data_IF_514655084887
#
_entry.id   IF_514655084887
#
_cell.length_a   1.000
_cell.length_b   1.000
_cell.length_c   1.000
_cell.angle_alpha   90.00
_cell.angle_beta   90.00
_cell.angle_gamma   90.00
#
_symmetry.space_group_name_H-M   'P 1'
#
loop_
_entity.id
_entity.type
_entity.pdbx_description
1 polymer ?
#
# COMPACT_ATOMS: atom_id res chain seq x y z
N UNK A 1 16.09 14.87 25.03
CA UNK A 1 15.07 14.92 24.70
C UNK A 1 14.46 15.69 23.29
N UNK A 2 15.33 16.28 22.03
CA UNK A 2 15.34 16.43 20.56
C UNK A 2 14.61 15.40 19.92
N UNK A 3 14.95 13.97 20.37
CA UNK A 3 14.51 12.80 19.23
C UNK A 3 13.43 12.83 19.80
N UNK A 4 12.88 12.34 20.93
CA UNK A 4 11.52 12.25 21.68
C UNK A 4 10.47 13.23 21.15
N UNK A 5 10.82 14.37 21.09
CA UNK A 5 9.60 15.36 20.05
C UNK A 5 9.79 14.70 18.67
N UNK A 6 10.62 15.00 17.97
CA UNK A 6 10.63 14.27 17.06
C UNK A 6 9.49 13.16 16.81
N UNK A 7 9.65 12.44 17.45
CA UNK A 7 8.64 10.96 17.59
C UNK A 7 7.40 11.12 17.96
N UNK A 8 6.88 12.24 19.02
CA UNK A 8 5.70 13.01 18.96
C UNK A 8 5.43 13.92 17.92
N UNK A 9 6.34 14.92 17.57
CA UNK A 9 5.55 15.41 16.15
C UNK A 9 5.47 14.43 14.85
N UNK A 10 6.26 13.40 14.64
CA UNK A 10 5.38 12.48 13.44
C UNK A 10 4.17 11.47 14.04
N UNK A 11 4.11 11.20 15.39
CA UNK A 11 2.60 10.55 15.73
C UNK A 11 1.83 11.65 16.00
N UNK A 12 2.00 12.87 16.12
CA UNK A 12 0.74 14.04 15.72
C UNK A 12 0.37 14.39 14.35
N UNK A 13 1.52 14.41 13.67
CA UNK A 13 1.03 14.38 12.16
C UNK A 13 0.31 13.16 10.99
N UNK A 14 0.31 12.11 12.14
CA UNK A 14 -0.31 11.24 12.11
C UNK A 14 -1.45 11.03 12.20
N UNK A 15 -1.52 11.63 13.26
CA UNK A 15 -2.85 11.92 13.96
C UNK A 15 -4.38 12.94 13.40
N UNK A 16 -3.74 13.64 12.13
CA UNK A 16 -4.84 14.49 11.52
C UNK A 16 -5.49 14.25 10.83
N UNK A 17 -5.19 13.02 9.57
CA UNK A 17 -5.69 12.40 8.22
C UNK A 17 -6.58 11.98 8.84
N UNK A 18 -8.03 12.81 8.20
CA UNK A 18 -9.03 11.84 8.95
C UNK A 18 -9.64 10.92 7.74
N UNK A 19 -9.34 10.41 7.19
CA UNK A 19 -9.17 9.30 6.38
C UNK A 19 -8.31 7.78 6.46
N UNK A 20 -7.15 8.01 6.87
CA UNK A 20 -6.18 7.32 7.59
C UNK A 20 -6.11 5.79 8.28
N UNK A 21 -6.70 4.64 7.42
CA UNK A 21 -7.24 3.39 8.26
C UNK A 21 -5.54 2.81 9.10
N UNK A 22 -4.85 3.26 9.94
CA UNK A 22 -4.44 3.00 10.84
C UNK A 22 -4.18 1.22 11.61
N UNK A 23 -3.78 0.90 10.86
CA UNK A 23 -3.98 -0.61 12.04
C UNK A 23 -2.71 -1.24 12.76
N UNK A 24 -2.96 -1.47 14.15
CA UNK A 24 -1.60 -2.26 14.49
C UNK A 24 -1.82 -3.74 14.80
N UNK A 25 -1.01 -4.21 14.82
CA UNK A 25 -1.24 -5.91 15.02
C UNK A 25 0.41 -6.91 15.37
N UNK A 26 -0.12 -8.03 16.32
CA UNK A 26 0.18 -8.83 17.60
C UNK A 26 0.62 -10.02 17.08
N UNK A 27 1.60 -10.64 16.27
CA UNK A 27 1.82 -11.74 15.64
C UNK A 27 2.71 -12.70 16.84
N UNK A 28 2.62 -13.82 17.34
CA UNK A 28 3.10 -14.67 18.01
C UNK A 28 3.62 -16.59 16.77
N UNK A 29 4.37 -16.65 16.75
CA UNK A 29 4.76 -17.97 15.61
C UNK A 29 6.03 -18.62 15.77
N UNK A 30 6.23 -19.59 15.31
CA UNK A 30 7.40 -20.21 15.04
C UNK A 30 7.57 -20.70 14.10
N UNK A 31 9.33 -20.57 13.42
CA UNK A 31 9.79 -20.71 12.47
C UNK A 31 11.03 -21.63 12.16
N UNK A 32 11.03 -22.50 11.13
CA UNK A 32 12.64 -22.62 10.61
C UNK A 32 13.08 -21.73 9.57
N UNK A 33 14.55 -21.64 9.51
CA UNK A 33 15.10 -21.11 8.62
C UNK A 33 16.47 -22.66 8.73
N UNK A 34 17.05 -22.46 6.97
CA UNK A 34 17.71 -23.67 6.65
C UNK A 34 18.26 -22.34 5.46
N UNK A 35 19.66 -22.62 5.92
CA UNK A 35 20.55 -22.13 4.90
C UNK A 35 21.16 -23.52 4.11
N UNK A 36 21.64 -22.39 3.14
CA UNK A 36 22.95 -23.55 2.13
C UNK A 36 23.42 -24.53 2.97
N UNK A 37 23.97 -25.84 2.63
CA UNK A 37 25.18 -26.15 3.69
C UNK A 37 24.33 -27.55 4.79
N UNK A 38 22.67 -27.12 4.79
CA UNK A 38 22.07 -27.87 6.01
C UNK A 38 21.93 -27.19 7.23
N UNK A 39 22.83 -26.40 7.52
CA UNK A 39 22.44 -26.02 9.09
C UNK A 39 20.97 -24.87 9.00
N UNK A 40 20.01 -25.51 10.00
CA UNK A 40 18.60 -25.01 10.11
C UNK A 40 18.74 -24.29 11.82
N UNK A 41 17.61 -23.40 11.44
CA UNK A 41 17.45 -22.53 13.01
C UNK A 41 15.59 -22.43 13.16
N UNK A 42 15.12 -23.55 14.32
CA UNK A 42 14.22 -22.90 14.94
C UNK A 42 14.24 -22.48 15.58
N UNK A 43 12.83 -21.31 15.48
CA UNK A 43 12.82 -19.92 16.58
C UNK A 43 10.98 -19.78 16.65
N UNK A 44 10.89 -19.45 17.89
CA UNK A 44 9.66 -18.52 18.36
C UNK A 44 9.97 -17.07 18.32
N UNK A 45 9.01 -16.91 17.30
CA UNK A 45 9.03 -15.36 17.35
C UNK A 45 7.65 -14.53 17.88
N UNK A 46 8.16 -12.99 18.52
CA UNK A 46 7.24 -12.26 18.17
C UNK A 46 6.96 -11.25 17.41
N UNK A 47 5.80 -10.60 16.85
CA UNK A 47 6.10 -9.62 15.97
C UNK A 47 4.98 -8.21 15.84
N UNK A 48 5.01 -7.00 16.52
CA UNK A 48 4.51 -6.24 16.23
C UNK A 48 4.34 -5.52 14.71
N UNK A 49 3.15 -5.31 14.56
CA UNK A 49 3.71 -4.38 13.39
C UNK A 49 2.30 -2.78 13.18
N UNK A 50 2.78 -2.28 12.64
CA UNK A 50 1.94 -1.34 12.45
C UNK A 50 2.09 -0.69 11.02
N UNK A 51 1.09 -0.41 10.27
CA UNK A 51 0.49 0.19 9.19
C UNK A 51 -0.95 1.05 9.16
N UNK A 52 -0.12 1.98 8.46
CA UNK A 52 -0.93 3.03 7.67
C UNK A 52 -0.82 3.42 6.22
N UNK A 53 -2.32 3.30 6.15
CA UNK A 53 -2.54 3.74 4.58
C UNK A 53 -3.39 4.87 3.97
N UNK A 54 -3.24 5.06 2.74
CA UNK A 54 -4.29 6.22 1.92
C UNK A 54 -4.35 5.54 0.52
N UNK A 55 -4.93 6.11 -0.51
CA UNK A 55 -4.66 6.08 -1.50
C UNK A 55 -3.56 6.40 -2.23
N UNK A 56 -3.08 7.42 -1.45
CA UNK A 56 -1.59 7.86 -2.16
C UNK A 56 -0.47 7.78 -1.02
N UNK A 57 -0.30 7.79 0.00
CA UNK A 57 0.39 7.46 1.34
C UNK A 57 0.32 5.70 1.77
N UNK A 58 1.30 5.29 2.16
CA UNK A 58 1.15 4.22 2.67
C UNK A 58 2.85 4.07 3.77
N UNK A 59 2.58 3.49 4.74
CA UNK A 59 3.89 3.62 5.92
C UNK A 59 3.36 2.02 6.75
N UNK A 60 4.67 1.39 6.95
CA UNK A 60 4.28 0.55 7.59
C UNK A 60 5.43 0.53 8.90
N UNK A 61 5.26 -0.32 9.66
CA UNK A 61 6.56 -0.44 11.32
C UNK A 61 6.44 -2.06 11.43
N UNK A 62 7.34 -2.54 10.76
CA UNK A 62 7.56 -4.78 11.29
C UNK A 62 8.57 -4.27 12.46
N UNK A 63 8.08 -5.42 13.34
CA UNK A 63 9.42 -5.60 14.54
C UNK A 63 9.40 -6.98 14.68
N UNK A 64 10.15 -7.84 14.64
CA UNK A 64 10.43 -9.44 15.33
C UNK A 64 11.43 -9.55 16.27
N UNK A 65 11.53 -10.38 17.42
CA UNK A 65 12.39 -10.44 18.43
C UNK A 65 11.97 -12.28 18.14
N UNK A 66 13.40 -12.48 18.07
CA UNK A 66 13.37 -14.34 17.53
C UNK A 66 14.29 -14.35 18.51
N UNK A 67 13.98 -15.53 19.54
CA UNK A 67 15.17 -17.05 19.95
C UNK A 67 15.69 -17.65 18.76
N UNK A 68 17.03 -17.50 18.95
CA UNK A 68 18.33 -18.37 18.17
C UNK A 68 18.95 -19.08 19.11
N UNK A 69 19.67 -20.47 18.66
CA UNK A 69 20.18 -21.16 19.33
C UNK A 69 21.29 -21.01 20.16
N UNK A 70 22.06 -21.31 20.98
CA UNK A 70 23.23 -20.67 22.17
C UNK A 70 22.18 -19.47 22.90
N UNK A 71 20.69 -19.51 23.12
CA UNK A 71 21.03 -18.23 24.03
C UNK A 71 20.46 -16.93 23.60
N UNK A 72 20.78 -16.75 22.05
CA UNK A 72 21.14 -15.83 21.42
C UNK A 72 19.37 -15.18 20.79
N UNK A 73 19.76 -13.66 21.20
CA UNK A 73 18.17 -12.81 21.20
C UNK A 73 18.29 -12.41 19.77
N UNK A 74 17.31 -12.14 18.43
CA UNK A 74 17.76 -11.55 17.58
C UNK A 74 16.23 -10.61 17.39
N UNK A 75 16.55 -8.71 17.37
CA UNK A 75 15.58 -8.18 17.00
C UNK A 75 15.78 -7.82 15.80
N UNK A 76 14.32 -7.70 14.56
CA UNK A 76 14.71 -7.47 13.55
C UNK A 76 13.86 -6.26 13.05
N UNK A 77 13.88 -5.15 12.51
CA UNK A 77 13.47 -4.03 12.58
C UNK A 77 12.89 -3.62 10.89
N UNK A 78 11.67 -3.65 10.54
CA UNK A 78 11.82 -2.55 9.05
C UNK A 78 10.77 -1.67 9.19
N UNK A 79 11.04 -0.96 8.08
CA UNK A 79 10.25 0.56 8.16
C UNK A 79 9.67 0.14 6.83
N UNK A 80 9.08 0.52 6.00
CA UNK A 80 8.58 0.82 4.65
C UNK A 80 7.07 2.23 4.76
N UNK A 81 7.93 3.19 3.85
CA UNK A 81 7.19 4.50 3.65
C UNK A 81 7.40 4.56 1.67
N UNK A 82 5.81 5.22 1.48
CA UNK A 82 5.92 5.41 0.23
C UNK A 82 4.61 6.65 0.38
N UNK A 83 4.80 7.60 -0.72
CA UNK A 83 3.92 8.59 -0.99
C UNK A 83 3.80 9.23 -2.36
N UNK A 84 2.52 9.33 -3.05
CA UNK A 84 2.68 9.96 -4.25
C UNK A 84 2.09 11.63 -4.28
N UNK A 85 2.83 12.38 -4.95
CA UNK A 85 1.79 13.54 -4.97
C UNK A 85 0.34 13.24 -5.40
N UNK A 86 -0.72 14.23 -6.00
CA UNK A 86 -1.88 14.50 -6.37
C UNK A 86 -1.47 14.52 -7.88
N UNK A 87 -2.44 14.14 -8.76
CA UNK A 87 -2.24 14.15 -10.33
C UNK A 87 -1.40 15.50 -10.46
N UNK A 88 -0.15 15.49 -11.21
CA UNK A 88 0.43 16.92 -11.77
C UNK A 88 -0.29 17.21 -13.23
N UNK A 89 -0.79 16.21 -14.13
CA UNK A 89 -1.13 16.39 -15.49
C UNK A 89 -1.64 15.43 -15.77
N UNK A 90 -3.18 15.35 -15.95
CA UNK A 90 -3.87 13.84 -16.12
C UNK A 90 -3.90 12.71 -15.42
N UNK A 91 -2.99 11.79 -15.66
CA UNK A 91 -2.91 10.68 -14.40
C UNK A 91 -1.44 10.16 -14.27
N UNK A 92 -0.24 11.65 -14.29
CA UNK A 92 0.91 11.39 -14.05
C UNK A 92 1.31 11.94 -12.09
N UNK A 93 1.94 11.22 -11.39
CA UNK A 93 2.05 11.63 -10.63
C UNK A 93 3.39 11.58 -10.26
N UNK A 94 4.19 11.72 -9.23
CA UNK A 94 5.63 11.68 -8.59
C UNK A 94 5.32 11.08 -7.00
N UNK A 95 6.16 9.70 -7.24
CA UNK A 95 5.97 8.96 -5.97
C UNK A 95 7.71 9.25 -5.56
N UNK A 96 7.85 8.87 -4.37
CA UNK A 96 8.92 8.45 -3.02
C UNK A 96 8.73 7.61 -2.36
N UNK A 97 9.76 6.66 -2.52
CA UNK A 97 9.72 5.48 -1.49
C UNK A 97 10.83 5.41 -0.61
N UNK A 98 10.94 4.85 0.32
CA UNK A 98 12.01 4.71 1.35
C UNK A 98 11.71 3.22 2.10
N UNK A 99 12.89 2.58 2.16
CA UNK A 99 12.28 1.33 2.82
C UNK A 99 14.20 1.10 3.60
N UNK A 100 13.63 0.84 5.25
CA UNK A 100 15.17 0.46 6.25
C UNK A 100 14.84 -0.60 6.77
N UNK A 101 15.73 -1.61 6.85
CA UNK A 101 15.54 -2.98 7.32
C UNK A 101 16.95 -2.89 8.22
N UNK A 102 17.02 -3.48 9.71
CA UNK A 102 17.63 -3.78 10.68
C UNK A 102 17.70 -5.11 11.49
N UNK A 103 18.98 -5.72 12.09
CA UNK A 103 19.04 -6.67 12.78
C UNK A 103 19.99 -6.48 13.83
N UNK A 104 19.68 -6.72 15.36
CA UNK A 104 20.09 -6.43 16.19
C UNK A 104 20.56 -7.71 17.23
N UNK A 105 21.50 -8.70 17.32
CA UNK A 105 21.94 -9.57 18.33
C UNK A 105 22.38 -9.19 19.65
N UNK A 106 21.61 -10.30 20.49
CA UNK A 106 22.58 -9.93 21.90
C UNK A 106 23.99 -10.55 21.92
N UNK A 107 24.55 -11.36 21.07
CA UNK A 107 25.82 -11.54 20.95
C UNK A 107 26.62 -10.06 20.28
N UNK A 108 26.24 -8.68 20.15
CA UNK A 108 26.76 -8.29 19.34
C UNK A 108 26.59 -7.51 18.28
N UNK A 109 26.34 -8.33 17.46
CA UNK A 109 26.02 -8.57 16.00
C UNK A 109 25.08 -7.41 15.86
N UNK A 110 25.24 -6.99 14.62
CA UNK A 110 24.38 -5.85 13.75
C UNK A 110 24.29 -5.98 12.20
N UNK A 111 23.13 -5.64 11.58
CA UNK A 111 22.89 -4.77 10.41
C UNK A 111 21.87 -4.20 10.07
N UNK A 112 22.17 -3.59 8.97
CA UNK A 112 21.00 -2.05 8.70
C UNK A 112 21.35 -2.20 7.10
N UNK A 113 20.05 -2.08 6.32
CA UNK A 113 20.18 -1.32 5.17
C UNK A 113 19.16 0.10 4.78
N UNK A 114 19.53 0.61 4.05
CA UNK A 114 18.41 1.79 3.54
C UNK A 114 18.20 1.94 1.95
N UNK A 115 17.20 1.66 1.71
CA UNK A 115 16.80 1.95 0.08
C UNK A 115 15.90 3.31 -0.03
N UNK A 116 16.36 4.17 -0.95
CA UNK A 116 15.88 4.99 -1.12
C UNK A 116 15.22 4.95 -3.00
N UNK A 117 14.09 5.59 -3.57
CA UNK A 117 13.47 5.76 -5.20
C UNK A 117 12.58 6.84 -4.89
N UNK A 118 12.90 7.21 -5.84
CA UNK A 118 11.96 8.81 -6.77
C UNK A 118 11.25 8.08 -7.82
N UNK A 119 10.07 8.24 -7.97
CA UNK A 119 9.40 7.52 -9.46
C UNK A 119 8.61 8.38 -9.99
N UNK A 120 8.43 8.41 -11.57
CA UNK A 120 7.27 9.23 -12.07
C UNK A 120 6.63 7.76 -12.08
N UNK A 121 4.95 7.94 -11.98
CA UNK A 121 4.48 7.03 -11.71
C UNK A 121 2.81 7.52 -12.89
N UNK A 122 2.28 6.57 -13.26
CA UNK A 122 1.04 6.70 -14.16
C UNK A 122 0.06 5.81 -13.91
N UNK A 123 -0.87 6.26 -13.19
CA UNK A 123 -1.78 5.27 -12.18
C UNK A 123 -3.60 5.64 -12.64
N UNK A 124 -4.16 4.25 -12.62
CA UNK A 124 -5.58 4.93 -13.19
C UNK A 124 -5.95 4.05 -11.68
N UNK A 125 -7.27 3.64 -11.01
CA UNK A 125 -7.97 3.06 -10.45
C UNK A 125 -7.52 1.51 -9.99
N UNK A 126 -7.56 1.44 -11.31
CA UNK A 126 -7.43 -0.38 -11.64
C UNK A 126 -5.44 -0.94 -11.78
N UNK A 127 -4.97 0.02 -12.47
CA UNK A 127 -3.66 -0.51 -12.50
C UNK A 127 -2.73 0.88 -12.97
N UNK A 128 -1.26 0.63 -12.49
CA UNK A 128 -0.24 1.71 -12.35
C UNK A 128 0.51 1.16 -13.06
N UNK A 129 1.61 1.69 -13.61
CA UNK A 129 3.36 1.91 -14.24
C UNK A 129 3.82 3.08 -13.22
N UNK A 130 5.08 2.53 -13.11
CA UNK A 130 6.02 3.48 -12.34
C UNK A 130 7.80 3.11 -13.26
N UNK A 131 8.55 4.12 -13.01
CA UNK A 131 9.58 4.13 -13.15
C UNK A 131 10.41 4.96 -12.08
N UNK A 132 11.50 4.62 -11.93
CA UNK A 132 12.68 5.60 -10.80
C UNK A 132 13.68 5.13 -10.85
N UNK A 133 14.43 5.60 -9.54
CA UNK A 133 15.10 5.38 -9.26
C UNK A 133 16.08 5.99 -8.34
N UNK A 134 17.23 5.32 -7.29
CA UNK A 134 17.55 6.23 -6.07
C UNK A 134 18.71 5.10 -5.06
N UNK A 135 19.10 5.73 -4.35
CA UNK A 135 20.17 4.92 -3.65
C UNK A 135 19.77 4.34 -2.71
N UNK A 136 20.98 3.32 -2.47
CA UNK A 136 20.77 2.44 -1.01
C UNK A 136 22.48 2.42 -0.56
N UNK A 137 22.20 1.93 0.36
CA UNK A 137 23.29 1.70 1.68
C UNK A 137 23.27 0.57 2.52
N UNK A 138 24.20 0.14 3.17
CA UNK A 138 24.43 -1.31 3.73
C UNK A 138 25.37 -0.82 4.64
N UNK A 139 24.87 -1.38 6.37
CA UNK A 139 25.75 -1.58 6.98
C UNK A 139 26.00 -2.75 8.14
N UNK A 140 27.32 -3.25 8.02
CA UNK A 140 27.50 -4.49 8.81
C UNK A 140 28.39 -4.12 9.75
N UNK A 141 28.27 -4.98 10.93
CA UNK A 141 29.06 -4.47 12.19
C UNK A 141 30.39 -4.70 12.31
N UNK A 142 31.52 -4.26 12.28
CA UNK A 142 33.05 -4.18 11.94
C UNK A 142 33.20 -4.30 10.49
N UNK A 143 32.43 -3.68 9.58
CA UNK A 143 32.99 -3.72 8.00
C UNK A 143 32.61 -2.72 7.79
N UNK A 144 33.13 -1.64 6.58
CA UNK A 144 32.90 -0.34 6.35
C UNK A 144 31.10 -0.34 5.31
N UNK A 145 31.06 0.44 5.55
CA UNK A 145 29.44 0.61 4.69
C UNK A 145 29.44 0.17 3.42
N UNK A 146 28.53 -0.06 2.80
CA UNK A 146 28.50 -0.53 1.53
C UNK A 146 27.36 0.84 0.82
N UNK A 147 27.84 0.87 -0.56
CA UNK A 147 26.39 1.91 -1.18
C UNK A 147 26.63 1.38 -2.47
N UNK A 148 24.97 1.67 -2.93
CA UNK A 148 24.41 1.14 -4.61
C UNK A 148 23.61 2.51 -5.10
N UNK A 149 23.57 1.84 -6.41
CA UNK A 149 22.47 2.86 -7.27
C UNK A 149 21.49 1.75 -7.86
N UNK A 150 20.29 2.18 -7.34
CA UNK A 150 19.35 1.38 -8.34
C UNK A 150 18.37 2.05 -9.59
N UNK A 151 18.03 1.91 -10.28
CA UNK A 151 16.84 1.63 -10.84
C UNK A 151 15.29 0.81 -10.61
N UNK A 152 14.44 1.11 -11.14
CA UNK A 152 13.25 0.55 -10.30
C UNK A 152 12.09 0.74 -11.85
N UNK A 153 11.55 -0.08 -12.38
CA UNK A 153 10.60 -0.52 -13.52
C UNK A 153 9.34 -1.16 -12.44
N UNK A 154 8.76 -1.16 -12.30
CA UNK A 154 7.11 -1.64 -12.15
C UNK A 154 5.98 -1.62 -12.28
N UNK A 155 4.95 -2.62 -12.53
CA UNK A 155 3.50 -2.50 -12.72
C UNK A 155 2.76 -3.11 -11.86
N UNK A 156 1.56 -2.67 -11.65
CA UNK A 156 0.62 -3.07 -10.82
C UNK A 156 -0.70 -3.39 -11.27
N UNK A 157 -1.46 -4.00 -11.70
CA UNK A 157 -3.08 -4.18 -11.61
C UNK A 157 -3.71 -5.29 -10.65
N UNK A 158 -5.52 -4.31 -10.71
CA UNK A 158 -6.24 -5.24 -9.79
C UNK A 158 -7.11 -5.80 -11.23
N UNK A 159 -7.18 -7.03 -10.97
CA UNK A 159 -7.52 -8.26 -11.87
C UNK A 159 -9.06 -8.20 -11.60
N UNK A 160 -9.58 -8.58 -9.91
CA UNK A 160 -10.78 -8.47 -9.98
C UNK A 160 -10.57 -8.06 -8.55
N UNK A 161 -11.87 -7.69 -8.34
CA UNK A 161 -11.77 -7.49 -6.28
C UNK A 161 -11.47 -8.72 -5.62
N UNK A 162 -10.35 -7.51 -4.88
CA UNK A 162 -9.68 -8.65 -3.55
C UNK A 162 -8.64 -9.49 -4.53
N UNK A 163 -8.20 -8.69 -5.63
CA UNK A 163 -6.81 -9.71 -6.59
C UNK A 163 -6.17 -8.30 -7.14
N UNK A 164 -4.97 -8.35 -6.63
CA UNK A 164 -3.65 -6.86 -7.03
C UNK A 164 -2.97 -8.49 -7.32
N UNK A 165 -2.26 -8.10 -9.02
CA UNK A 165 -1.00 -8.50 -9.18
C UNK A 165 0.14 -7.84 -9.45
N UNK A 166 1.50 -7.68 -8.98
CA UNK A 166 2.09 -6.58 -8.82
C UNK A 166 3.58 -7.53 -9.92
N UNK A 167 4.32 -6.46 -10.63
CA UNK A 167 5.77 -6.68 -11.12
C UNK A 167 6.64 -5.80 -11.41
N UNK A 168 8.14 -6.00 -10.86
CA UNK A 168 8.87 -5.12 -11.06
C UNK A 168 10.20 -5.73 -11.67
N UNK A 169 11.31 -4.86 -12.17
CA UNK A 169 12.39 -4.84 -12.47
C UNK A 169 13.07 -3.71 -12.11
N UNK A 170 14.43 -4.55 -11.28
CA UNK A 170 15.19 -3.50 -10.23
C UNK A 170 16.74 -4.09 -10.90
N UNK A 171 17.25 -3.01 -11.83
CA UNK A 171 18.66 -3.47 -12.22
C UNK A 171 19.17 -2.65 -10.92
N UNK A 172 20.83 -2.98 -10.61
CA UNK A 172 21.20 -2.15 -9.21
C UNK A 172 22.96 -2.43 -9.60
N UNK A 173 23.41 -1.17 -9.46
CA UNK A 173 25.15 -1.25 -9.41
C UNK A 173 26.05 -1.20 -8.39
N UNK A 174 26.27 -2.51 -7.80
CA UNK A 174 26.73 -2.61 -6.24
C UNK A 174 27.82 -2.97 -6.75
N UNK A 175 29.42 -2.60 -6.01
CA UNK A 175 30.54 -2.52 -5.73
C UNK A 175 30.88 -2.83 -7.17
N UNK A 176 30.58 -2.18 -8.02
CA UNK A 176 31.26 -2.11 -9.36
C UNK A 176 30.86 -3.62 -10.26
N UNK A 177 30.15 -4.25 -10.07
CA UNK A 177 29.23 -5.01 -10.75
C UNK A 177 27.79 -4.41 -10.89
N UNK A 178 26.83 -5.19 -12.05
CA UNK A 178 25.23 -5.00 -11.58
C UNK A 178 24.85 -6.16 -11.81
N UNK A 179 23.77 -6.38 -10.94
CA UNK A 179 22.57 -7.59 -11.44
C UNK A 179 21.14 -6.42 -11.21
N UNK A 180 20.20 -7.63 -11.85
CA UNK A 180 19.25 -7.14 -11.83
C UNK A 180 18.22 -8.32 -11.24
N UNK A 181 17.30 -8.15 -10.30
CA UNK A 181 16.04 -8.52 -9.62
C UNK A 181 15.02 -7.94 -10.66
N UNK A 182 14.19 -9.42 -11.05
CA UNK A 182 13.11 -9.56 -11.82
C UNK A 182 12.18 -10.26 -10.82
N UNK A 183 10.98 -9.23 -10.12
CA UNK A 183 9.70 -9.79 -9.26
C UNK A 183 8.23 -9.48 -10.03
N UNK A 184 7.87 -10.94 -9.31
CA UNK A 184 6.38 -10.79 -9.28
C UNK A 184 5.56 -11.77 -8.50
N UNK A 185 4.18 -10.54 -8.35
CA UNK A 185 3.37 -11.76 -6.88
C UNK A 185 2.05 -11.27 -7.53
N UNK A 186 1.06 -11.94 -6.73
CA UNK A 186 -0.61 -11.59 -6.66
C UNK A 186 -0.94 -11.79 -5.13
N UNK A 187 -1.69 -11.25 -4.51
CA UNK A 187 -2.10 -11.27 -3.73
C UNK A 187 -3.66 -11.43 -4.14
N UNK A 188 -4.56 -12.40 -3.10
CA UNK A 188 -5.76 -13.17 -3.45
C UNK A 188 -6.87 -13.07 -1.97
N UNK A 189 -7.55 -12.20 -1.67
CA UNK A 189 -8.21 -12.01 -0.79
C UNK A 189 -9.37 -12.10 -1.06
N UNK A 190 -10.14 -13.47 -0.48
CA UNK A 190 -11.55 -14.15 -0.14
C UNK A 190 -11.89 -14.18 1.16
N UNK A 191 -12.99 -13.71 1.23
CA UNK A 191 -13.66 -13.35 1.98
C UNK A 191 -12.61 -13.38 3.61
N UNK A 192 -12.42 -14.65 4.62
CA UNK A 192 -11.50 -14.12 5.51
C UNK A 192 -10.32 -15.31 5.39
N UNK A 193 -9.64 -15.21 4.26
CA UNK A 193 -8.77 -15.86 3.40
C UNK A 193 -7.81 -14.74 2.77
N UNK A 194 -6.95 -14.43 3.03
CA UNK A 194 -5.65 -13.96 2.44
C UNK A 194 -4.72 -14.24 2.08
N UNK A 195 -4.10 -14.18 0.91
CA UNK A 195 -2.96 -15.48 0.07
C UNK A 195 -1.90 -14.47 -0.62
N UNK A 196 -0.94 -14.61 -0.32
CA UNK A 196 0.16 -14.09 -1.34
C UNK A 196 1.31 -14.68 -1.71
N UNK A 197 1.25 -14.91 -3.16
CA UNK A 197 2.51 -15.48 -4.10
C UNK A 197 3.27 -14.69 -4.36
N UNK A 198 4.46 -14.68 -4.48
CA UNK A 198 5.57 -14.05 -4.61
C UNK A 198 6.64 -14.59 -5.43
N UNK A 199 7.46 -14.44 -6.24
CA UNK A 199 8.67 -14.74 -6.79
C UNK A 199 9.84 -13.33 -7.38
N UNK A 200 11.14 -14.02 -7.59
CA UNK A 200 11.73 -13.16 -7.77
C UNK A 200 13.43 -13.92 -8.22
N UNK A 201 13.21 -13.56 -9.36
CA UNK A 201 15.19 -14.11 -9.82
C UNK A 201 15.88 -12.91 -10.06
N UNK A 202 16.94 -12.86 -9.61
CA UNK A 202 17.86 -12.07 -9.74
C UNK A 202 19.01 -12.59 -11.03
N UNK A 203 19.45 -11.89 -11.44
CA UNK A 203 20.93 -12.14 -12.86
C UNK A 203 21.44 -11.54 -12.70
N UNK A 204 22.57 -12.30 -13.10
CA UNK A 204 24.10 -11.47 -12.51
C UNK A 204 25.08 -11.99 -13.36
N UNK A 205 25.91 -11.50 -13.75
CA UNK A 205 27.30 -12.41 -14.31
C UNK A 205 28.41 -12.39 -12.73
N UNK A 206 28.52 -11.14 -12.46
CA UNK A 206 28.98 -11.10 -11.13
C UNK A 206 28.81 -12.26 -9.99
N UNK A 207 27.49 -12.03 -9.64
CA UNK A 207 26.76 -12.92 -8.55
C UNK A 207 26.20 -14.34 -8.57
N UNK A 208 26.15 -14.61 -10.19
CA UNK A 208 25.37 -15.88 -10.13
C UNK A 208 23.82 -15.52 -10.24
N UNK A 209 23.57 -16.30 -11.36
CA UNK A 209 21.83 -15.71 -11.29
C UNK A 209 21.34 -17.47 -10.25
N UNK A 210 20.24 -16.56 -9.54
CA UNK A 210 19.68 -17.30 -8.54
C UNK A 210 17.74 -16.88 -8.97
N UNK A 211 16.86 -17.60 -8.10
CA UNK A 211 16.05 -17.35 -8.24
C UNK A 211 15.45 -18.30 -6.80
N UNK A 212 13.77 -17.40 -6.58
CA UNK A 212 13.24 -17.79 -5.14
C UNK A 212 12.06 -17.24 -5.32
N UNK A 213 10.83 -17.94 -4.57
CA UNK A 213 9.57 -17.44 -4.23
C UNK A 213 9.46 -17.62 -2.80
N UNK A 214 8.46 -17.32 -2.78
CA UNK A 214 7.53 -17.73 -1.19
C UNK A 214 6.18 -17.46 -1.70
N UNK A 215 5.45 -18.25 -0.24
CA UNK A 215 4.17 -18.40 -0.27
C UNK A 215 3.23 -17.95 1.37
N UNK A 216 2.57 -16.94 1.28
CA UNK A 216 1.92 -16.52 2.69
C UNK A 216 0.25 -16.68 2.41
N UNK A 217 0.18 -17.49 3.68
CA UNK A 217 -1.52 -17.55 4.02
C UNK A 217 -2.03 -17.00 5.22
N UNK A 218 -2.80 -16.34 5.43
CA UNK A 218 -3.31 -15.78 6.40
C UNK A 218 -5.04 -15.90 6.29
N UNK A 219 -5.37 -16.84 7.45
CA UNK A 219 -6.79 -16.86 7.54
C UNK A 219 -7.69 -16.57 8.69
N UNK A 220 -8.55 -15.67 8.60
CA UNK A 220 -9.35 -14.84 10.24
C UNK A 220 -10.67 -15.95 10.53
N UNK A 221 -9.72 -16.02 11.55
CA UNK A 221 -10.47 -17.13 11.95
C UNK A 221 -11.73 -16.39 12.89
N UNK A 222 -11.29 -14.71 13.34
CA UNK A 222 -12.17 -14.11 14.06
C UNK A 222 -11.76 -12.91 13.59
N UNK A 223 -12.85 -11.73 13.49
CA UNK A 223 -12.37 -10.58 12.66
C UNK A 223 -11.53 -9.24 13.69
N UNK A 224 -10.63 -9.90 14.41
CA UNK A 224 -9.48 -9.48 14.93
C UNK A 224 -8.51 -10.15 15.13
N UNK A 225 -8.38 -11.81 14.70
CA UNK A 225 -7.75 -13.19 14.91
C UNK A 225 -7.64 -13.48 14.06
N UNK A 226 -6.28 -13.72 13.26
CA UNK A 226 -5.88 -14.23 12.37
C UNK A 226 -4.99 -15.61 12.24
N UNK A 227 -4.79 -16.78 11.75
CA UNK A 227 -3.62 -17.80 11.48
C UNK A 227 -3.32 -17.22 10.74
N UNK A 228 -1.58 -17.28 10.41
CA UNK A 228 -0.50 -17.44 9.50
C UNK A 228 0.38 -18.37 9.40
N UNK A 229 0.20 -18.56 8.04
CA UNK A 229 1.27 -19.66 7.73
C UNK A 229 2.54 -18.89 6.53
N UNK A 230 3.75 -18.88 6.51
CA UNK A 230 4.17 -18.72 5.19
C UNK A 230 5.65 -19.64 5.46
N UNK A 231 6.23 -19.97 3.88
CA UNK A 231 7.05 -20.86 3.25
C UNK A 231 7.48 -20.33 2.00
N UNK A 232 8.86 -20.60 2.01
CA UNK A 232 9.90 -20.40 0.74
C UNK A 232 11.29 -19.60 0.85
N UNK A 233 11.97 -18.88 0.39
CA UNK A 233 13.30 -18.49 0.32
C UNK A 233 13.90 -17.35 0.22
N UNK A 234 14.70 -16.58 0.70
CA UNK A 234 15.50 -15.02 0.34
C UNK A 234 16.73 -15.16 -0.32
N UNK A 235 16.58 -14.45 -1.22
CA UNK A 235 17.97 -14.42 -2.01
C UNK A 235 18.98 -13.51 -1.15
N UNK A 236 20.28 -14.18 -1.75
CA UNK A 236 21.42 -13.18 -0.54
C UNK A 236 21.23 -11.53 -0.56
N UNK A 237 21.61 -11.04 0.72
CA UNK A 237 21.29 -9.70 0.83
C UNK A 237 22.43 -8.91 0.91
N UNK A 238 22.86 -8.51 -0.23
CA UNK A 238 24.00 -8.04 -0.16
C UNK A 238 24.71 -6.70 1.01
N UNK A 239 23.30 -6.07 1.14
CA UNK A 239 24.04 -4.50 1.88
C UNK A 239 24.27 -5.05 3.11
N UNK A 240 23.52 -5.94 3.58
CA UNK A 240 23.63 -6.86 5.34
C UNK A 240 24.25 -8.14 5.18
N UNK A 241 24.84 -8.79 4.27
CA UNK A 241 25.65 -9.46 4.37
C UNK A 241 25.20 -10.91 4.10
N UNK A 242 23.74 -11.27 4.03
CA UNK A 242 22.65 -11.86 4.66
C UNK A 242 22.65 -13.67 3.27
N UNK A 243 23.33 -14.37 3.56
CA UNK A 243 23.46 -15.42 2.62
C UNK A 243 21.49 -16.00 2.51
N UNK A 244 21.26 -16.73 0.97
CA UNK A 244 20.46 -17.17 0.67
C UNK A 244 20.05 -18.22 1.55
N UNK A 245 18.70 -18.21 2.45
CA UNK A 245 17.43 -18.85 3.06
C UNK A 245 16.77 -19.56 2.69
N UNK A 246 15.84 -20.70 2.84
CA UNK A 246 14.82 -21.08 3.05
C UNK A 246 14.47 -21.32 4.49
N UNK A 247 13.07 -21.07 4.36
CA UNK A 247 12.00 -20.72 5.78
C UNK A 247 10.37 -21.38 6.04
N UNK A 248 10.48 -21.64 6.66
CA UNK A 248 8.66 -21.97 6.94
C UNK A 248 8.28 -21.20 8.30
N UNK A 249 7.08 -20.72 8.72
CA UNK A 249 6.81 -19.93 9.55
C UNK A 249 5.17 -20.39 9.74
N UNK A 250 4.48 -20.31 10.60
CA UNK A 250 3.51 -20.38 11.37
C UNK A 250 2.97 -19.94 12.76
N UNK A 251 1.97 -19.14 12.86
CA UNK A 251 1.66 -18.30 14.11
C UNK A 251 0.14 -18.05 14.13
N UNK A 252 -0.33 -17.25 14.86
CA UNK A 252 -1.43 -16.60 14.99
C UNK A 252 -0.88 -14.97 15.58
N UNK A 253 -1.78 -14.08 14.50
CA UNK A 253 -1.98 -12.84 14.95
C UNK A 253 -3.12 -12.01 15.34
N UNK A 254 -2.86 -11.01 16.54
CA UNK A 254 -4.11 -10.10 16.90
C UNK A 254 -3.92 -8.94 16.24
N UNK A 255 -5.25 -8.76 15.64
CA UNK A 255 -5.43 -7.24 15.13
C UNK A 255 -6.19 -5.90 15.96
N UNK A 256 -5.82 -4.77 16.07
CA UNK A 256 -6.32 -3.73 16.93
C UNK A 256 -7.71 -3.39 16.44
N UNK A 257 -7.93 -3.66 15.00
CA UNK A 257 -9.21 -3.16 14.10
C UNK A 257 -9.81 -4.71 13.53
N UNK A 258 -10.86 -4.68 13.65
CA UNK A 258 -11.03 -5.57 12.77
C UNK A 258 -11.18 -5.08 11.25
N UNK A 259 -10.94 -6.69 10.57
CA UNK A 259 -10.59 -6.53 9.13
C UNK A 259 -11.78 -5.53 8.41
N UNK A 260 -11.69 -4.87 7.30
CA UNK A 260 -12.43 -4.52 6.38
C UNK A 260 -13.22 -5.77 5.80
N UNK A 261 -14.06 -6.17 5.28
CA UNK A 261 -14.76 -7.22 4.86
C UNK A 261 -14.54 -7.19 3.28
N UNK A 262 -13.64 -7.61 2.18
CA UNK A 262 -13.37 -7.51 1.10
C UNK A 262 -14.49 -7.76 0.54
N UNK A 263 -15.30 -8.47 0.65
CA UNK A 263 -16.92 -9.33 0.18
C UNK A 263 -18.00 -8.43 1.39
N UNK A 264 -18.02 -7.61 2.20
CA UNK A 264 -18.70 -7.17 2.32
C UNK A 264 -19.30 -6.49 1.41
N UNK A 265 -20.47 -6.41 1.21
CA UNK A 265 -21.41 -5.71 -0.08
C UNK A 265 -21.58 -4.27 0.38
N UNK A 266 -20.99 -3.96 -0.66
CA UNK A 266 -20.35 -2.29 -0.87
C UNK A 266 -22.18 -1.81 -0.28
N UNK A 267 -22.50 -1.28 0.82
CA UNK A 267 -23.49 -0.74 1.36
C UNK A 267 -24.11 0.00 -0.28
N UNK A 268 -25.29 -0.98 -0.73
CA UNK A 268 -25.51 -0.19 -1.96
C UNK A 268 -26.80 0.75 -1.04
N UNK A 269 -26.43 1.85 -1.30
CA UNK A 269 -26.62 2.87 -1.87
C UNK A 269 -27.65 3.19 -2.68
N UNK A 270 -29.04 4.04 -2.48
CA UNK A 270 -29.85 4.38 -3.39
C UNK A 270 -29.20 5.14 -4.25
N UNK A 271 -29.78 5.44 -5.42
CA UNK A 271 -29.13 6.75 -6.98
C UNK A 271 -29.53 7.46 -5.83
N UNK A 272 -28.88 9.21 -6.29
CA UNK A 272 -29.23 10.08 -5.25
C UNK A 272 -30.43 10.34 -6.37
N UNK A 273 -31.91 10.57 -5.59
CA UNK A 273 -33.10 11.37 -6.04
C UNK A 273 -32.95 12.91 -5.60
N UNK A 274 -32.85 13.42 -6.90
CA UNK A 274 -32.77 15.03 -6.86
C UNK A 274 -34.10 15.55 -6.30
N UNK A 275 -33.99 16.79 -5.62
CA UNK A 275 -35.27 17.78 -5.40
C UNK A 275 -35.92 17.85 -7.00
N UNK A 276 -37.12 18.20 -7.06
CA UNK A 276 -37.66 19.02 -8.62
C UNK A 276 -38.14 20.16 -7.95
N UNK A 277 -37.58 21.40 -9.00
CA UNK A 277 -38.45 22.62 -8.62
C UNK A 277 -38.40 23.18 -10.29
N UNK A 278 -40.11 23.10 -10.76
CA UNK A 278 -40.58 23.35 -11.75
C UNK A 278 -39.93 22.32 -12.78
N UNK A 279 -39.15 22.53 -13.59
CA UNK A 279 -38.64 22.34 -14.72
C UNK A 279 -37.27 21.76 -14.50
N UNK A 280 -36.73 22.07 -13.04
CA UNK A 280 -35.36 22.10 -13.00
C UNK A 280 -35.39 20.76 -11.77
N UNK A 281 -34.14 20.05 -12.12
CA UNK A 281 -33.75 19.41 -11.05
C UNK A 281 -32.98 20.40 -10.15
N UNK A 282 -32.83 19.70 -8.82
CA UNK A 282 -32.03 20.19 -7.69
C UNK A 282 -31.37 19.55 -7.22
N UNK A 283 -29.90 19.01 -7.15
CA UNK A 283 -28.80 18.42 -5.95
C UNK A 283 -28.40 19.17 -5.27
N UNK A 284 -28.20 18.57 -3.96
CA UNK A 284 -27.31 19.35 -2.66
C UNK A 284 -26.03 18.09 -2.13
N UNK A 285 -24.78 18.66 -1.70
CA UNK A 285 -24.06 18.16 -1.69
C UNK A 285 -23.24 19.21 -0.18
N UNK A 286 -23.07 18.54 0.56
CA UNK A 286 -22.26 18.92 2.05
C UNK A 286 -20.98 18.82 1.86
N UNK A 287 -20.00 19.51 1.60
CA UNK A 287 -18.42 19.25 1.74
C UNK A 287 -17.67 20.49 2.68
N UNK A 288 -17.51 20.16 3.86
CA UNK A 288 -16.43 21.30 4.84
C UNK A 288 -15.22 21.41 4.37
N UNK A 289 -14.74 22.93 4.34
CA UNK A 289 -13.48 23.32 3.95
C UNK A 289 -13.22 23.25 2.25
N UNK A 290 -14.31 22.71 1.34
CA UNK A 290 -14.10 23.38 0.35
C UNK A 290 -14.36 24.98 -0.55
N UNK A 291 -13.47 25.28 -1.23
CA UNK A 291 -13.27 26.39 -1.92
C UNK A 291 -13.96 26.55 -2.73
N UNK A 292 -14.14 25.39 -3.90
CA UNK A 292 -14.95 25.43 -5.05
C UNK A 292 -15.39 23.87 -5.11
N UNK A 293 -16.50 23.84 -5.37
CA UNK A 293 -17.40 22.22 -5.80
C UNK A 293 -17.96 22.64 -7.40
N UNK A 294 -17.71 21.79 -7.87
CA UNK A 294 -18.06 22.00 -9.40
C UNK A 294 -18.72 20.15 -9.79
N UNK A 295 -19.91 20.32 -10.62
CA UNK A 295 -20.27 18.74 -11.01
C UNK A 295 -19.95 18.36 -12.32
N UNK A 296 -19.58 17.20 -12.75
CA UNK A 296 -19.48 16.87 -14.24
C UNK A 296 -20.45 15.45 -13.99
N UNK A 297 -21.25 15.01 -15.39
CA UNK A 297 -21.80 14.23 -15.17
C UNK A 297 -22.45 13.66 -17.22
N UNK A 298 -23.02 12.74 -17.31
CA UNK A 298 -23.62 12.56 -18.87
C UNK A 298 -24.27 13.14 -19.42
N UNK A 299 -24.82 14.50 -18.64
CA UNK A 299 -25.88 15.29 -19.21
C UNK A 299 -24.64 16.56 -19.80
N UNK A 300 -23.79 16.95 -19.31
CA UNK A 300 -23.07 17.73 -19.95
C UNK A 300 -21.60 17.09 -20.73
N UNK A 301 -21.52 16.69 -21.01
CA UNK A 301 -20.64 16.06 -21.04
C UNK A 301 -18.81 15.63 -20.56
N UNK A 302 -19.75 15.54 -19.37
CA UNK A 302 -18.36 15.41 -18.11
C UNK A 302 -17.37 16.50 -18.53
N UNK A 303 -18.02 18.68 -18.66
CA UNK A 303 -17.33 19.18 -18.26
C UNK A 303 -17.93 19.56 -16.77
N UNK A 304 -16.94 20.50 -16.22
CA UNK A 304 -17.39 20.96 -14.83
C UNK A 304 -18.10 21.84 -14.66
N UNK A 305 -19.68 21.71 -13.91
CA UNK A 305 -20.12 23.06 -14.01
C UNK A 305 -20.38 23.54 -12.49
N UNK A 306 -19.69 24.92 -12.09
CA UNK A 306 -19.39 24.89 -10.81
C UNK A 306 -20.68 25.14 -10.09
N UNK A 307 -20.92 24.23 -9.00
CA UNK A 307 -22.26 24.38 -8.21
C UNK A 307 -22.01 26.02 -7.05
N UNK A 308 -23.41 26.62 -6.54
CA UNK A 308 -23.56 27.28 -5.96
C UNK A 308 -23.17 27.27 -4.19
N UNK A 309 -22.68 27.67 -3.62
CA UNK A 309 -22.17 28.10 -2.34
C UNK A 309 -23.65 27.97 -1.80
N UNK A 310 -24.08 27.51 -0.47
CA UNK A 310 -25.17 28.20 0.07
C UNK A 310 -24.55 27.83 1.82
N UNK A 311 -25.45 28.69 2.46
CA UNK A 311 -25.12 28.63 4.01
C UNK A 311 -24.38 27.30 4.42
N UNK A 312 -23.67 27.09 5.37
CA UNK A 312 -22.60 25.76 6.03
C UNK A 312 -21.81 25.45 5.11
N UNK A 313 -21.77 24.48 5.10
CA UNK A 313 -21.04 23.65 3.67
C UNK A 313 -21.69 23.20 2.28
N UNK A 314 -22.65 23.84 2.42
CA UNK A 314 -23.59 23.17 1.59
C UNK A 314 -23.09 23.57 0.43
N UNK A 315 -23.51 23.03 -0.84
CA UNK A 315 -23.70 23.54 -2.53
C UNK A 315 -24.53 22.67 -3.19
N UNK A 316 -25.45 23.90 -4.03
CA UNK A 316 -26.34 23.51 -4.83
C UNK A 316 -26.17 23.70 -6.12
N UNK A 317 -26.77 22.78 -6.71
CA UNK A 317 -26.90 23.07 -8.67
C UNK A 317 -28.13 22.71 -9.30
N UNK A 318 -28.65 23.59 -10.02
CA UNK A 318 -29.90 23.19 -10.83
C UNK A 318 -29.86 23.07 -12.29
N UNK A 319 -30.47 21.51 -13.04
CA UNK A 319 -30.06 21.45 -13.98
C UNK A 319 -31.39 21.23 -14.32
N UNK A 320 -31.89 21.35 -15.92
CA UNK A 320 -32.87 21.03 -16.58
C UNK A 320 -32.24 19.63 -17.31
N UNK A 321 -32.92 18.11 -16.46
CA UNK A 321 -32.60 17.14 -17.23
C UNK A 321 -34.26 16.37 -17.51
N UNK A 322 -34.29 15.63 -18.71
CA UNK A 322 -34.94 14.61 -18.63
C UNK A 322 -35.42 13.36 -17.71
N UNK A 323 -36.54 12.91 -16.73
CA UNK A 323 -36.35 11.53 -16.39
C UNK A 323 -35.63 10.49 -17.29
N UNK A 324 -34.75 10.23 -15.94
CA UNK A 324 -33.52 8.95 -16.84
C UNK A 324 -32.36 8.76 -15.55
N UNK A 325 -31.76 7.93 -15.89
CA UNK A 325 -30.80 7.73 -14.88
C UNK A 325 -29.45 7.97 -15.61
N UNK A 326 -28.58 8.71 -14.49
CA UNK A 326 -27.26 9.68 -15.31
C UNK A 326 -26.44 9.41 -14.00
N UNK A 327 -25.22 9.18 -14.80
CA UNK A 327 -23.61 9.20 -14.27
C UNK A 327 -23.06 10.28 -13.84
N UNK A 328 -22.58 10.48 -12.46
CA UNK A 328 -21.90 11.95 -12.39
C UNK A 328 -20.87 11.99 -11.32
N UNK A 329 -19.83 12.57 -10.99
CA UNK A 329 -18.53 13.07 -9.97
C UNK A 329 -18.78 14.30 -9.70
N UNK A 330 -17.84 14.78 -8.32
CA UNK A 330 -18.28 15.88 -8.03
C UNK A 330 -16.34 16.60 -8.31
N UNK A 331 -16.16 17.67 -8.59
CA UNK A 331 -14.57 17.88 -8.83
C UNK A 331 -14.98 19.07 -7.44
N UNK A 332 -14.18 19.08 -6.42
CA UNK A 332 -13.52 19.85 -5.39
C UNK A 332 -12.38 20.38 -5.61
N UNK A 333 -12.51 21.61 -5.47
CA UNK A 333 -11.09 23.06 -5.62
C UNK A 333 -10.46 22.56 -6.64
N UNK A 334 -11.11 22.36 -8.18
CA UNK A 334 -10.18 21.93 -9.13
C UNK A 334 -9.62 21.13 -8.84
N UNK A 335 -9.45 20.00 -8.31
CA UNK A 335 -8.44 18.89 -8.65
C UNK A 335 -8.84 17.88 -8.01
N UNK A 336 -9.61 17.51 -7.22
CA UNK A 336 -10.27 16.35 -6.59
C UNK A 336 -11.43 15.60 -6.90
N UNK A 337 -11.48 14.48 -7.70
CA UNK A 337 -12.57 14.11 -8.23
C UNK A 337 -13.13 13.20 -7.29
N UNK A 338 -14.57 13.49 -7.15
CA UNK A 338 -15.40 12.97 -5.82
C UNK A 338 -16.86 12.15 -5.71
N UNK A 339 -16.55 10.89 -5.62
CA UNK A 339 -17.95 10.17 -5.77
C UNK A 339 -18.73 10.60 -4.34
N UNK A 340 -19.66 11.36 -4.19
CA UNK A 340 -20.68 11.79 -2.99
C UNK A 340 -21.18 10.76 -2.02
N UNK A 341 -20.70 10.88 -0.87
CA UNK A 341 -21.21 9.65 0.23
C UNK A 341 -22.65 9.40 0.18
N UNK A 342 -23.07 8.10 0.52
CA UNK A 342 -24.46 7.32 0.77
C UNK A 342 -25.03 7.83 -0.83
N UNK A 343 -24.33 7.95 -1.80
CA UNK A 343 -24.84 7.37 -3.36
C UNK A 343 -24.77 5.98 -3.90
N UNK A 344 -25.41 5.54 -4.74
CA UNK A 344 -25.28 4.73 -5.49
C UNK A 344 -23.91 4.90 -6.28
N UNK A 345 -22.85 3.66 -6.51
CA UNK A 345 -21.95 3.74 -7.29
C UNK A 345 -22.06 2.77 -8.59
N UNK A 346 -21.57 2.97 -9.65
CA UNK A 346 -21.31 1.87 -11.08
C UNK A 346 -19.79 2.32 -10.94
N UNK A 347 -19.11 1.48 -11.60
CA UNK A 347 -18.04 1.35 -12.27
C UNK A 347 -18.05 2.24 -13.56
N UNK A 348 -17.36 3.05 -14.04
CA UNK A 348 -16.98 3.74 -15.32
C UNK A 348 -16.56 3.11 -16.40
N UNK A 349 -16.12 1.93 -16.43
CA UNK A 349 -15.53 1.05 -17.23
C UNK A 349 -13.97 1.54 -17.32
N UNK A 350 -13.71 2.48 -17.41
CA UNK A 350 -12.13 2.93 -16.93
C UNK A 350 -11.72 1.94 -15.41
N UNK A 351 -11.88 1.83 -14.72
CA UNK A 351 -11.78 0.99 -13.27
C UNK A 351 -12.31 2.02 -12.34
N UNK A 352 -12.06 3.57 -12.12
CA UNK A 352 -12.91 4.60 -11.34
C UNK A 352 -14.32 3.98 -10.86
N UNK A 353 -15.02 4.91 -9.84
CA UNK A 353 -16.15 4.88 -9.77
C UNK A 353 -16.96 5.90 -9.97
N UNK A 354 -18.43 5.75 -10.94
CA UNK A 354 -19.15 7.50 -10.51
C UNK A 354 -20.53 6.96 -9.87
N UNK A 355 -21.14 8.27 -8.91
CA UNK A 355 -22.12 8.28 -8.44
C UNK A 355 -23.59 8.54 -9.65
N UNK A 356 -24.55 7.51 -9.07
CA UNK A 356 -25.41 7.66 -9.88
C UNK A 356 -26.26 8.51 -9.45
N UNK A 357 -27.50 9.35 -10.72
CA UNK A 357 -28.54 10.25 -10.15
C UNK A 357 -29.40 9.76 -10.96
N UNK A 358 -30.56 9.40 -10.02
CA UNK A 358 -31.77 9.13 -10.66
C UNK A 358 -33.27 10.11 -10.48
N UNK A 359 -33.09 10.63 -12.10
CA UNK A 359 -34.47 11.71 -12.33
C UNK A 359 -35.79 11.46 -12.16
N UNK A 360 -36.46 11.02 -12.08
CA UNK A 360 -38.27 10.56 -11.60
C UNK A 360 -39.07 10.88 -12.86
#
# INVERSE_FOLDING_TARGET
>A
MKRALLMLALAAACAQAARAQAQASFGVGVGTVRFPGGTSFSSATFAPTLEYGTEARYGSLAGSLASLPGGIWSLQGRADVWAATRPLRGRMRLGAEGIGAGTRRTDGGWTAAVHGVGEFLWWTGAWGVGAGAGPSSGWIKDAPSVGAFHARARAWWRAAPGTTWQLSLEPTHFLGAWFTDVSGGVTIERGPVSTTLWAVVRASDAYGSKGTGSVSLRWFVAPVVSVEASGGGYLPDPYQGLDRAGYVTAGLRVWARRRPSVDAPTRRWPPLVPERRGDSVVVRFSFEGAKAVAIAGDWNAWQPVPLRPLAGAEWEGAFLLESGLYHFNLLVDGWDWVVPNGVATVRDGLGGLVAVLLVP
#
